data_IF_635233255542
#
_entry.id   IF_635233255542
#
_cell.length_a   1.000
_cell.length_b   1.000
_cell.length_c   1.000
_cell.angle_alpha   90.00
_cell.angle_beta   90.00
_cell.angle_gamma   90.00
#
_symmetry.space_group_name_H-M   'P 1'
#
loop_
_entity.id
_entity.type
_entity.pdbx_description
1 polymer ?
#
# COMPACT_ATOMS: atom_id res chain seq x y z
N UNK A 1 -11.69 -29.35 15.72
CA UNK A 1 -10.22 -29.71 14.94
C UNK A 1 -10.08 -28.63 13.53
N UNK A 2 -10.98 -27.92 13.07
CA UNK A 2 -10.90 -26.84 11.69
C UNK A 2 -10.14 -25.79 12.15
N UNK A 3 -10.28 -25.05 13.23
CA UNK A 3 -9.86 -23.78 13.84
C UNK A 3 -8.67 -23.87 13.78
N UNK A 4 -7.45 -24.75 13.93
CA UNK A 4 -6.32 -24.98 14.23
C UNK A 4 -6.03 -24.88 12.73
N UNK A 5 -6.25 -25.50 11.55
CA UNK A 5 -5.69 -25.81 10.33
C UNK A 5 -5.91 -23.94 9.72
N UNK A 6 -6.97 -23.46 9.94
CA UNK A 6 -7.04 -21.76 9.06
C UNK A 6 -6.20 -21.08 10.21
N UNK A 7 -5.78 -21.33 11.50
CA UNK A 7 -4.48 -20.13 12.23
C UNK A 7 -3.58 -20.46 11.65
N UNK A 8 -3.06 -21.60 11.04
CA UNK A 8 -1.77 -22.39 10.00
C UNK A 8 -1.72 -21.74 9.22
N UNK A 9 -2.68 -21.82 8.41
CA UNK A 9 -2.94 -21.31 6.67
C UNK A 9 -2.93 -19.55 6.97
N UNK A 10 -3.24 -19.03 7.89
CA UNK A 10 -3.06 -17.30 8.15
C UNK A 10 -1.92 -16.80 8.57
N UNK A 11 -1.31 -17.86 9.78
CA UNK A 11 0.36 -17.45 9.91
C UNK A 11 1.07 -18.04 8.57
N UNK A 12 1.11 -19.09 8.38
CA UNK A 12 2.00 -19.18 6.83
C UNK A 12 1.66 -17.87 5.96
N UNK A 13 0.44 -17.94 5.57
CA UNK A 13 0.40 -16.75 4.33
C UNK A 13 0.85 -15.44 4.74
N UNK A 14 0.49 -15.13 5.93
CA UNK A 14 1.18 -13.88 6.33
C UNK A 14 2.87 -13.83 6.50
N UNK A 15 3.76 -14.80 7.04
CA UNK A 15 5.13 -15.02 6.93
C UNK A 15 5.13 -15.33 5.62
N UNK A 16 4.83 -15.63 4.30
CA UNK A 16 5.21 -15.38 2.75
C UNK A 16 5.32 -14.14 2.77
N UNK A 17 4.22 -13.37 2.95
CA UNK A 17 3.44 -12.34 2.63
C UNK A 17 5.53 -10.94 3.12
N UNK A 18 5.64 -11.62 4.38
CA UNK A 18 7.00 -10.74 4.39
C UNK A 18 8.37 -11.64 4.07
N UNK A 19 8.17 -12.75 3.71
CA UNK A 19 9.56 -13.40 3.04
C UNK A 19 9.41 -12.83 1.27
N UNK A 20 8.48 -12.78 0.57
CA UNK A 20 8.41 -11.73 -0.43
C UNK A 20 8.56 -10.45 -0.36
N UNK A 21 8.59 -10.05 0.77
CA UNK A 21 8.96 -8.12 0.95
C UNK A 21 7.33 -7.57 0.37
N UNK A 22 6.43 -8.55 0.34
CA UNK A 22 5.15 -7.78 -0.21
C UNK A 22 4.56 -6.76 1.44
N UNK A 23 4.88 -7.23 2.05
CA UNK A 23 4.40 -6.40 3.47
C UNK A 23 5.70 -6.41 4.01
N UNK A 24 6.12 -5.48 4.97
CA UNK A 24 7.34 -4.84 5.76
C UNK A 24 6.65 -5.39 7.27
N UNK A 25 7.04 -6.43 7.54
CA UNK A 25 6.83 -7.07 9.02
C UNK A 25 6.72 -5.94 10.44
N UNK A 26 7.52 -5.14 10.48
CA UNK A 26 7.65 -4.32 11.56
C UNK A 26 6.56 -3.87 11.50
N UNK A 27 5.98 -2.58 10.56
CA UNK A 27 5.16 -1.68 10.17
C UNK A 27 3.92 -2.74 10.81
N UNK A 28 3.75 -3.57 9.55
CA UNK A 28 2.69 -4.26 9.89
C UNK A 28 2.23 -5.46 11.33
N UNK A 29 3.58 -5.34 12.32
CA UNK A 29 3.50 -6.21 13.34
C UNK A 29 2.78 -4.25 14.33
N UNK A 30 3.10 -3.24 13.89
CA UNK A 30 2.97 -1.93 14.62
C UNK A 30 1.16 -1.48 14.39
N UNK A 31 0.70 -1.93 13.61
CA UNK A 31 -0.66 -2.08 13.06
C UNK A 31 -1.35 -2.69 14.02
N UNK A 32 -1.43 -4.16 14.01
CA UNK A 32 -1.53 -5.48 14.71
C UNK A 32 -1.67 -4.96 16.48
N UNK A 33 -0.51 -4.36 16.70
CA UNK A 33 -0.29 -4.33 18.40
C UNK A 33 -1.56 -3.08 18.78
N UNK A 34 -1.91 -2.26 18.38
CA UNK A 34 -2.90 -1.17 17.85
C UNK A 34 -4.44 -2.30 17.84
N UNK A 35 -4.73 -2.52 17.77
CA UNK A 35 -6.26 -3.93 17.57
C UNK A 35 -5.97 -4.16 19.08
N UNK A 36 -7.06 -4.42 19.75
CA UNK A 36 -7.73 -4.36 21.10
C UNK A 36 -8.93 -5.31 21.38
N UNK A 37 -9.17 -5.45 22.47
CA UNK A 37 -10.54 -6.19 22.87
C UNK A 37 -11.76 -4.69 22.52
N UNK A 38 -10.69 -3.51 23.10
CA UNK A 38 -12.37 -2.57 22.69
C UNK A 38 -12.66 -2.31 21.18
N UNK A 39 -11.62 -2.73 20.20
CA UNK A 39 -11.45 -2.61 18.91
C UNK A 39 -11.38 -3.58 18.07
N UNK A 40 -12.08 -5.03 18.24
CA UNK A 40 -11.61 -6.05 17.61
C UNK A 40 -10.77 -5.78 16.18
N UNK A 41 -11.18 -5.28 15.38
CA UNK A 41 -11.75 -4.97 13.79
C UNK A 41 -10.51 -3.57 12.98
N UNK A 42 -9.86 -3.28 14.19
CA UNK A 42 -9.13 -2.44 13.94
C UNK A 42 -7.95 -2.13 12.42
N UNK A 43 -7.21 -3.80 12.69
CA UNK A 43 -6.50 -3.65 11.40
C UNK A 43 -7.50 -3.96 10.41
N UNK A 44 -8.47 -4.53 9.98
CA UNK A 44 -9.42 -4.96 9.09
C UNK A 44 -9.84 -3.77 8.52
N UNK A 45 -10.66 -2.15 9.45
CA UNK A 45 -10.92 -1.73 8.83
C UNK A 45 -10.04 -0.62 8.33
N UNK A 46 -8.66 -0.28 9.16
CA UNK A 46 -7.40 0.32 8.38
C UNK A 46 -6.84 -0.17 6.92
N UNK A 47 -6.65 -1.38 6.98
CA UNK A 47 -6.40 -2.31 5.37
C UNK A 47 -8.00 -1.88 4.24
N UNK A 48 -8.94 -1.95 4.64
CA UNK A 48 -10.23 -1.54 4.41
C UNK A 48 -10.58 -0.15 3.62
N UNK A 49 -9.72 0.81 4.71
CA UNK A 49 -9.56 2.30 4.29
C UNK A 49 -8.76 2.16 3.16
N UNK A 50 -7.42 1.51 3.39
CA UNK A 50 -6.52 2.23 2.45
C UNK A 50 -7.12 1.21 1.01
N UNK A 51 -7.62 -0.04 1.31
CA UNK A 51 -8.07 -0.15 -0.61
C UNK A 51 -8.87 0.23 -1.40
N UNK A 52 -9.69 1.17 -0.21
CA UNK A 52 -10.67 2.15 -0.61
C UNK A 52 -9.90 3.85 -1.15
N UNK A 53 -8.92 3.89 -1.06
CA UNK A 53 -8.02 5.37 -0.68
C UNK A 53 -7.52 4.95 -1.87
N UNK A 54 -6.95 3.49 -2.47
CA UNK A 54 -5.69 3.21 -3.29
C UNK A 54 -6.21 2.92 -4.64
N UNK A 55 -7.87 2.70 -4.75
CA UNK A 55 -8.46 2.72 -5.88
C UNK A 55 -8.42 3.59 -6.16
N UNK A 56 -9.22 5.02 -5.88
CA UNK A 56 -9.22 6.38 -6.14
C UNK A 56 -8.05 7.19 -6.88
N UNK A 57 -6.65 6.77 -6.06
CA UNK A 57 -5.14 7.30 -5.54
C UNK A 57 -4.79 6.89 -7.58
N UNK A 58 -4.94 5.30 -7.12
CA UNK A 58 -4.46 4.77 -8.71
C UNK A 58 -5.45 5.53 -10.05
N UNK A 59 -7.08 5.51 -9.89
CA UNK A 59 -7.45 6.14 -11.39
C UNK A 59 -7.20 7.76 -11.56
N UNK A 60 -6.82 7.92 -10.51
CA UNK A 60 -6.42 9.82 -11.06
C UNK A 60 -4.66 10.03 -11.30
N UNK A 61 -3.95 9.11 -11.51
CA UNK A 61 -2.73 8.41 -11.56
C UNK A 61 -2.95 8.30 -13.14
N UNK A 62 -4.13 7.47 -13.63
CA UNK A 62 -4.11 6.59 -14.85
C UNK A 62 -4.71 8.02 -15.42
N UNK A 63 -5.33 9.20 -15.03
CA UNK A 63 -6.40 10.14 -15.71
C UNK A 63 -5.23 11.13 -15.84
N UNK A 64 -3.79 11.36 -14.98
CA UNK A 64 -3.25 12.40 -15.17
C UNK A 64 -2.27 12.12 -15.84
N UNK A 65 -1.32 10.67 -16.42
CA UNK A 65 -1.07 9.99 -17.35
C UNK A 65 -1.74 10.12 -18.87
N UNK A 66 -3.31 10.36 -18.93
CA UNK A 66 -3.79 10.27 -20.11
C UNK A 66 -3.63 11.67 -20.67
N UNK A 67 -3.53 13.07 -19.98
CA UNK A 67 -3.23 14.24 -20.55
C UNK A 67 -2.24 14.12 -21.28
N UNK A 68 -2.57 15.10 -21.90
CA UNK A 68 -1.01 15.90 -23.19
C UNK A 68 -1.25 17.12 -23.30
N UNK A 69 -0.06 17.90 -22.75
CA UNK A 69 0.83 17.45 -22.00
C UNK A 69 0.34 16.39 -20.59
N UNK A 70 1.73 15.55 -20.02
CA UNK A 70 1.26 15.57 -18.76
C UNK A 70 1.94 16.18 -17.85
N UNK A 71 1.17 15.93 -16.85
CA UNK A 71 1.48 17.34 -15.60
C UNK A 71 1.78 16.22 -14.74
N UNK A 72 3.48 16.61 -14.72
CA UNK A 72 4.09 15.28 -13.57
C UNK A 72 4.15 16.16 -12.45
N UNK A 73 4.24 17.58 -12.02
CA UNK A 73 3.92 17.94 -10.65
C UNK A 73 2.60 17.26 -10.04
N UNK A 74 1.62 17.83 -10.98
CA UNK A 74 0.60 16.52 -10.35
C UNK A 74 0.43 15.64 -9.53
N UNK A 75 1.37 14.44 -11.03
CA UNK A 75 1.60 13.42 -11.04
C UNK A 75 1.88 12.82 -9.77
N UNK A 76 3.70 14.00 -9.15
CA UNK A 76 4.13 13.42 -7.60
C UNK A 76 3.54 13.67 -6.52
N UNK A 77 2.24 14.65 -6.80
CA UNK A 77 1.72 14.77 -5.61
C UNK A 77 0.93 13.57 -5.40
N UNK A 78 0.02 13.32 -6.19
CA UNK A 78 -0.61 11.92 -6.23
C UNK A 78 0.15 10.53 -5.39
N UNK A 79 1.23 10.60 -6.36
CA UNK A 79 2.16 9.56 -6.14
C UNK A 79 3.03 9.46 -4.85
N UNK A 80 3.27 10.91 -4.05
CA UNK A 80 3.38 11.57 -2.26
C UNK A 80 2.53 10.49 -1.57
N UNK A 81 1.30 11.22 -1.65
CA UNK A 81 -0.07 10.56 -0.93
C UNK A 81 -0.14 9.39 -1.06
N UNK A 82 -0.04 8.73 -2.20
CA UNK A 82 -0.32 7.33 -2.58
C UNK A 82 1.19 6.63 -1.66
N UNK A 83 2.04 6.49 -1.73
CA UNK A 83 3.37 6.18 -1.06
C UNK A 83 3.21 6.44 0.09
N UNK A 84 2.53 7.53 1.16
CA UNK A 84 2.16 7.81 2.75
C UNK A 84 1.42 6.74 2.83
N UNK A 85 -0.03 6.51 2.07
CA UNK A 85 -0.85 5.64 2.43
C UNK A 85 -0.16 4.17 2.34
N UNK A 86 0.72 4.17 1.39
CA UNK A 86 1.27 2.49 1.80
C UNK A 86 2.58 2.38 3.10
N UNK A 87 2.89 3.27 2.92
CA UNK A 87 3.56 3.43 3.91
C UNK A 87 2.75 2.98 5.68
N UNK A 88 1.55 3.51 5.78
CA UNK A 88 0.77 3.09 6.43
C UNK A 88 0.46 2.15 7.49
N UNK A 89 0.63 1.01 6.37
CA UNK A 89 -0.08 -0.38 6.52
C UNK A 89 1.20 -1.35 6.35
N UNK A 90 2.36 -1.08 5.67
CA UNK A 90 3.37 -1.64 5.11
C UNK A 90 3.29 -2.37 4.06
N UNK A 91 2.83 -1.64 2.63
CA UNK A 91 2.54 -2.10 1.89
C UNK A 91 3.76 -2.36 0.99
N UNK A 92 5.17 -2.48 1.38
CA UNK A 92 6.47 -2.40 1.02
C UNK A 92 6.77 -2.12 -0.77
N UNK A 93 6.25 -3.38 -1.31
CA UNK A 93 6.52 -3.00 -2.81
C UNK A 93 5.90 -1.68 -3.76
N UNK A 94 4.70 -1.81 -2.71
CA UNK A 94 4.09 -0.16 -3.64
C UNK A 94 4.65 0.69 -3.35
N UNK A 95 5.14 0.95 -2.38
CA UNK A 95 5.48 2.10 -1.80
C UNK A 95 7.37 2.36 -2.17
N UNK A 96 7.50 0.96 -2.69
CA UNK A 96 9.24 0.96 -3.65
C UNK A 96 8.94 1.70 -4.74
N UNK A 97 7.63 1.40 -5.52
CA UNK A 97 7.22 1.38 -6.57
C UNK A 97 6.93 2.60 -7.38
N UNK A 98 6.25 3.47 -5.78
CA UNK A 98 5.55 4.79 -6.06
C UNK A 98 7.24 5.64 -5.91
N UNK A 99 8.25 5.59 -4.97
CA UNK A 99 9.37 6.13 -5.02
C UNK A 99 9.93 5.94 -6.37
N UNK A 100 10.34 4.84 -7.04
CA UNK A 100 10.73 4.74 -8.35
C UNK A 100 10.06 5.65 -9.38
N UNK A 101 8.37 6.05 -9.20
CA UNK A 101 7.63 6.58 -10.12
C UNK A 101 7.94 7.91 -10.16
N UNK A 102 8.16 8.70 -8.68
CA UNK A 102 8.20 10.04 -8.48
C UNK A 102 9.70 10.31 -9.29
N UNK A 103 10.87 9.19 -9.21
CA UNK A 103 12.18 9.67 -9.99
C UNK A 103 11.42 9.50 -11.46
N UNK A 104 10.44 9.47 -12.38
CA UNK A 104 10.48 9.41 -13.51
C UNK A 104 9.81 10.96 -13.61
N UNK A 105 9.04 11.12 -12.45
CA UNK A 105 8.24 12.34 -12.77
C UNK A 105 8.95 13.91 -12.60
N UNK A 106 10.08 13.75 -11.43
CA UNK A 106 11.14 14.62 -11.93
C UNK A 106 12.03 14.66 -12.89
N UNK A 107 11.98 13.58 -13.41
CA UNK A 107 13.11 13.89 -14.96
C UNK A 107 12.05 13.97 -16.07
N UNK A 108 10.57 13.95 -15.80
CA UNK A 108 9.60 13.59 -16.79
C UNK A 108 9.14 13.33 -17.64
N UNK A 109 9.74 11.93 -17.74
CA UNK A 109 9.93 10.86 -18.45
C UNK A 109 8.48 10.16 -18.14
N UNK A 110 7.54 9.92 -18.97
CA UNK A 110 6.21 9.22 -19.24
C UNK A 110 6.15 7.73 -19.47
N UNK A 111 7.32 7.65 -20.18
CA UNK A 111 7.41 6.14 -20.17
C UNK A 111 8.00 4.88 -19.02
N UNK A 112 9.02 5.81 -18.01
CA UNK A 112 9.19 4.82 -17.39
C UNK A 112 10.65 5.09 -17.48
#
# INVERSE_FOLDING_TARGET
MNSNQLQHQVLYMRRSLFDQGYLDSEQLIQLEDLQDDANPNFVEEVVSLFYSDSARLIQNIEQTLSNRPVDFSRLDDILHQFKGSCSSIGAKKVKDACSQFREYCNAGNAEG
#
